data_IF_680286488383
#
_entry.id   IF_680286488383
#
_cell.length_a   1.000
_cell.length_b   1.000
_cell.length_c   1.000
_cell.angle_alpha   90.00
_cell.angle_beta   90.00
_cell.angle_gamma   90.00
#
_symmetry.space_group_name_H-M   'P 1'
#
loop_
_entity.id
_entity.type
_entity.pdbx_description
1 polymer ?
#
# COMPACT_ATOMS: atom_id res chain seq x y z
N UNK A 1 3.34 16.47 1.86
CA UNK A 1 4.25 15.22 2.46
C UNK A 1 3.99 15.37 3.49
N UNK A 2 3.65 13.93 4.56
CA UNK A 2 2.44 13.57 3.64
C UNK A 2 1.17 13.96 5.09
N UNK A 3 0.21 14.14 5.03
CA UNK A 3 -1.18 14.42 5.54
C UNK A 3 -1.67 13.51 5.47
N UNK A 4 -1.11 12.27 5.85
CA UNK A 4 -2.22 10.84 6.43
C UNK A 4 -1.66 11.02 8.13
N UNK A 5 -2.83 10.90 8.31
CA UNK A 5 -2.54 10.81 10.09
C UNK A 5 -2.87 9.52 10.19
N UNK A 6 -2.08 8.91 11.83
CA UNK A 6 -2.28 8.18 12.14
C UNK A 6 -3.39 6.94 12.18
N UNK A 7 -4.48 7.93 12.35
CA UNK A 7 -6.02 7.21 12.02
C UNK A 7 -5.86 6.79 10.82
N UNK A 8 -5.71 7.48 10.08
CA UNK A 8 -5.88 6.82 8.55
C UNK A 8 -5.69 6.00 8.17
N UNK A 9 -3.71 6.22 8.33
CA UNK A 9 -2.98 5.10 8.37
C UNK A 9 -3.21 3.33 8.70
N UNK A 10 -3.87 3.36 9.96
CA UNK A 10 -4.41 2.15 10.80
C UNK A 10 -5.16 1.41 10.20
N UNK A 11 -6.67 2.50 9.66
CA UNK A 11 -7.98 2.08 9.04
C UNK A 11 -7.51 1.20 7.67
N UNK A 12 -6.08 1.99 7.06
CA UNK A 12 -6.26 1.22 5.65
C UNK A 12 -5.59 0.47 5.47
N UNK A 13 -4.76 0.13 6.86
CA UNK A 13 -3.84 -1.10 7.16
C UNK A 13 -4.95 -2.23 8.10
N UNK A 14 -5.72 -2.01 8.01
CA UNK A 14 -6.69 -3.03 8.77
C UNK A 14 -7.41 -3.28 7.29
N UNK A 15 -8.12 -2.15 6.55
CA UNK A 15 -9.18 -2.75 5.36
C UNK A 15 -7.84 -3.91 4.53
N UNK A 16 -6.60 -3.50 3.79
CA UNK A 16 -5.91 -4.19 3.23
C UNK A 16 -6.02 -5.44 3.92
N UNK A 17 -5.45 -5.67 5.09
CA UNK A 17 -5.76 -6.98 6.07
C UNK A 17 -7.17 -7.89 5.82
N UNK A 18 -7.93 -7.11 5.85
CA UNK A 18 -9.69 -7.96 5.79
C UNK A 18 -9.89 -7.82 4.06
N UNK A 19 -9.31 -7.62 3.49
CA UNK A 19 -9.52 -7.72 2.03
C UNK A 19 -8.50 -8.51 1.80
N UNK A 20 -7.39 -9.16 2.27
CA UNK A 20 -6.42 -10.69 2.21
C UNK A 20 -5.45 -10.06 1.20
N UNK A 21 -5.46 -8.58 1.44
CA UNK A 21 -3.99 -8.39 1.01
C UNK A 21 -3.12 -7.53 1.08
N UNK A 22 -2.82 -7.84 2.04
CA UNK A 22 -1.69 -7.77 3.87
C UNK A 22 -1.81 -8.59 4.64
N UNK A 23 -0.68 -9.66 5.13
CA UNK A 23 -0.71 -10.18 6.10
C UNK A 23 0.11 -9.13 7.46
N UNK A 24 -0.87 -9.81 8.81
CA UNK A 24 0.17 -9.11 9.93
C UNK A 24 0.61 -10.17 10.65
N UNK A 25 2.15 -9.92 10.73
CA UNK A 25 3.24 -10.94 11.73
C UNK A 25 3.22 -9.73 12.90
N UNK A 26 2.55 -10.98 14.10
CA UNK A 26 3.06 -10.25 15.38
C UNK A 26 4.38 -10.94 15.73
N UNK A 27 5.78 -10.71 16.17
CA UNK A 27 6.65 -11.08 16.92
C UNK A 27 6.63 -11.07 18.00
N UNK A 28 6.44 -11.70 18.69
CA UNK A 28 6.20 -12.00 20.51
C UNK A 28 7.20 -12.79 21.46
N UNK A 29 8.77 -13.18 19.96
CA UNK A 29 9.71 -13.87 21.09
C UNK A 29 10.83 -12.98 21.75
N UNK A 30 10.72 -12.15 21.55
CA UNK A 30 11.38 -11.01 22.95
C UNK A 30 11.09 -9.60 22.78
N UNK A 31 10.54 -9.21 23.89
CA UNK A 31 10.18 -7.55 23.57
C UNK A 31 11.05 -6.48 23.11
N UNK A 32 10.97 -5.79 22.23
CA UNK A 32 9.80 -5.09 21.93
C UNK A 32 8.69 -5.78 21.02
N UNK A 33 7.43 -5.61 21.04
CA UNK A 33 6.38 -6.46 20.07
C UNK A 33 6.62 -5.69 18.79
N UNK A 34 7.11 -6.34 18.25
CA UNK A 34 7.35 -5.43 16.55
C UNK A 34 6.21 -6.64 15.95
N UNK A 35 5.27 -5.40 15.32
CA UNK A 35 4.29 -5.95 14.19
C UNK A 35 4.64 -5.79 12.51
N UNK A 36 4.70 -6.76 11.88
CA UNK A 36 4.83 -6.50 10.14
C UNK A 36 3.93 -6.57 9.74
N UNK A 37 3.92 -5.65 8.21
CA UNK A 37 3.02 -5.97 7.44
C UNK A 37 3.60 -6.40 6.20
N UNK A 38 3.29 -7.51 5.74
CA UNK A 38 3.84 -8.03 4.09
C UNK A 38 2.50 -8.35 3.66
N UNK A 39 2.82 -7.96 1.85
CA UNK A 39 1.82 -8.57 0.98
C UNK A 39 1.52 -9.98 1.13
N UNK A 40 0.01 -10.30 1.50
CA UNK A 40 0.32 -12.09 0.75
C UNK A 40 0.33 -12.45 -1.00
N UNK A 41 -0.09 -13.58 -1.25
CA UNK A 41 0.63 -13.95 -2.27
C UNK A 41 -0.53 -13.43 -3.24
N UNK A 42 -1.96 -13.15 -2.59
CA UNK A 42 -2.93 -12.64 -3.66
C UNK A 42 -2.61 -11.06 -3.75
N UNK A 43 -2.18 -10.31 -2.90
CA UNK A 43 -1.57 -9.03 -2.61
C UNK A 43 -0.70 -8.69 -3.36
N UNK A 44 0.23 -9.77 -4.22
CA UNK A 44 1.19 -9.73 -4.85
C UNK A 44 0.80 -9.70 -6.12
N UNK A 45 -0.54 -10.11 -6.72
CA UNK A 45 -1.21 -10.10 -8.32
C UNK A 45 -1.57 -8.81 -8.14
N UNK A 46 -1.60 -8.40 -7.55
CA UNK A 46 -2.01 -6.52 -7.84
C UNK A 46 -0.68 -5.44 -8.04
N UNK A 47 0.39 -5.97 -7.51
CA UNK A 47 1.41 -5.19 -8.07
C UNK A 47 1.40 -4.99 -9.81
N UNK A 48 1.14 -6.12 -10.49
CA UNK A 48 1.60 -5.68 -11.66
C UNK A 48 0.46 -4.68 -12.29
N UNK A 49 -0.70 -4.51 -11.48
CA UNK A 49 -1.84 -3.61 -12.25
C UNK A 49 -1.04 -2.31 -11.83
N UNK A 50 -1.36 -2.08 -10.41
CA UNK A 50 -0.99 -1.11 -9.66
C UNK A 50 0.34 -0.59 -10.66
N UNK A 51 1.36 -1.26 -10.91
CA UNK A 51 2.37 -0.85 -12.29
C UNK A 51 2.63 0.13 -13.17
N UNK A 52 0.88 -1.09 -13.47
CA UNK A 52 0.38 -0.87 -14.61
C UNK A 52 -0.14 0.98 -14.98
N UNK A 53 -1.16 0.80 -14.03
CA UNK A 53 -1.62 2.39 -13.51
C UNK A 53 -0.92 3.40 -13.61
N UNK A 54 0.22 3.28 -12.66
CA UNK A 54 1.46 4.03 -12.38
C UNK A 54 1.86 4.58 -14.02
N UNK A 55 2.02 3.29 -14.73
CA UNK A 55 3.29 3.53 -16.06
C UNK A 55 1.82 4.38 -16.99
N UNK A 56 1.09 4.19 -16.67
CA UNK A 56 0.00 4.77 -17.66
C UNK A 56 -0.33 6.64 -17.24
N UNK A 57 -0.34 6.59 -15.72
CA UNK A 57 -0.10 7.83 -15.11
C UNK A 57 1.15 8.58 -15.44
N UNK A 58 2.54 7.89 -15.26
CA UNK A 58 3.64 8.61 -16.23
C UNK A 58 3.32 8.79 -17.54
N UNK A 59 3.14 8.44 -18.43
CA UNK A 59 2.51 8.54 -20.03
C UNK A 59 1.54 9.28 -19.91
N UNK A 60 0.64 9.40 -19.38
CA UNK A 60 -0.36 10.66 -19.13
C UNK A 60 0.25 11.65 -18.93
N UNK A 61 1.01 11.68 -18.28
CA UNK A 61 1.77 12.90 -17.46
C UNK A 61 2.35 13.95 -18.94
N UNK A 62 3.26 12.64 -19.61
CA UNK A 62 4.28 13.03 -20.27
C UNK A 62 3.49 13.94 -21.59
N UNK A 63 2.70 12.91 -21.83
CA UNK A 63 1.85 13.69 -23.25
C UNK A 63 0.85 14.39 -22.83
N UNK A 64 0.11 14.88 -21.47
CA UNK A 64 -0.56 15.84 -21.27
C UNK A 64 0.00 17.34 -20.92
N UNK A 65 1.41 17.18 -19.99
CA UNK A 65 1.76 18.14 -19.95
C UNK A 65 1.84 19.04 -18.61
N UNK A 66 0.70 18.73 -18.05
CA UNK A 66 -0.14 19.44 -16.85
C UNK A 66 -1.07 18.12 -16.08
N UNK A 67 -0.57 17.67 -14.94
CA UNK A 67 -1.14 17.51 -14.15
C UNK A 67 -1.37 18.73 -13.19
N UNK A 68 -3.33 18.91 -13.70
CA UNK A 68 -3.89 20.23 -12.39
C UNK A 68 -3.70 19.83 -11.32
N UNK A 69 -3.22 19.74 -10.36
CA UNK A 69 -3.24 18.96 -9.14
C UNK A 69 -4.30 20.51 -8.58
#
# INVERSE_FOLDING_TARGET
MPTVTKRTLSLQLKTLEEDGIIKRKVFTSKPPLKVEYSLTDFGKTLVPVIKSIANWGIYAVEKKGKIVV
#
